data_IF_190158855858
#
_entry.id   IF_190158855858
#
_cell.length_a   1.000
_cell.length_b   1.000
_cell.length_c   1.000
_cell.angle_alpha   90.00
_cell.angle_beta   90.00
_cell.angle_gamma   90.00
#
_symmetry.space_group_name_H-M   'P 1'
#
loop_
_entity.id
_entity.type
_entity.pdbx_description
1 polymer ?
#
# COMPACT_ATOMS: atom_id res chain seq x y z
N UNK A 1 -18.18 25.86 3.58
CA UNK A 1 -17.34 25.14 2.59
C UNK A 1 -16.55 24.06 3.11
N UNK A 2 -16.64 23.05 4.06
CA UNK A 2 -15.02 22.61 4.27
C UNK A 2 -14.61 20.93 3.37
N UNK A 3 -13.62 20.66 2.78
CA UNK A 3 -13.29 19.43 2.11
C UNK A 3 -12.63 18.87 2.92
N UNK A 4 -13.18 17.54 3.07
CA UNK A 4 -12.47 16.44 3.10
C UNK A 4 -11.41 16.16 2.12
N UNK A 5 -9.90 16.34 2.74
CA UNK A 5 -8.74 15.41 1.70
C UNK A 5 -8.38 14.81 2.32
N UNK A 6 -8.18 13.42 2.30
CA UNK A 6 -7.61 12.00 2.44
C UNK A 6 -6.03 11.98 2.10
N UNK A 7 -5.41 12.46 3.09
CA UNK A 7 -3.51 11.72 3.28
C UNK A 7 -3.54 9.98 3.28
N UNK A 8 -2.48 9.56 2.25
CA UNK A 8 -2.14 8.43 2.49
C UNK A 8 -1.28 8.60 3.42
N UNK A 9 -1.41 7.97 4.05
CA UNK A 9 0.14 7.53 5.37
C UNK A 9 0.40 6.35 5.21
N UNK A 10 1.85 5.96 4.96
CA UNK A 10 2.17 4.13 5.25
C UNK A 10 1.24 3.77 6.04
N UNK A 11 1.04 2.69 6.54
CA UNK A 11 0.98 2.40 7.81
C UNK A 11 1.78 1.38 8.36
N UNK A 12 2.03 0.12 6.91
CA UNK A 12 2.40 -1.42 6.66
C UNK A 12 2.90 -1.56 5.62
N UNK A 13 3.35 -2.84 5.68
CA UNK A 13 4.15 -3.85 4.59
C UNK A 13 3.87 -5.43 4.92
N UNK A 14 3.54 -6.35 4.21
CA UNK A 14 3.49 -7.55 4.45
C UNK A 14 3.79 -7.85 3.21
N UNK A 15 3.94 -9.82 3.05
CA UNK A 15 3.79 -10.71 2.15
C UNK A 15 3.01 -11.27 2.24
N UNK A 16 2.56 -11.64 0.68
CA UNK A 16 1.41 -12.76 0.80
C UNK A 16 2.32 -14.21 0.62
N UNK A 17 1.22 -15.15 1.13
CA UNK A 17 1.79 -16.99 0.34
C UNK A 17 2.70 -17.14 -1.16
N UNK A 18 1.85 -16.13 -1.86
CA UNK A 18 2.22 -15.95 -3.34
C UNK A 18 3.55 -14.73 -3.63
N UNK A 19 3.79 -14.78 -2.22
CA UNK A 19 4.84 -13.60 -2.32
C UNK A 19 4.91 -12.22 -3.04
N UNK A 20 3.58 -12.05 -2.89
CA UNK A 20 3.31 -10.32 -3.44
C UNK A 20 3.39 -9.82 -2.08
N UNK A 21 4.16 -8.41 -2.68
CA UNK A 21 4.69 -7.25 -1.63
C UNK A 21 3.01 -6.72 -1.36
N UNK A 22 2.36 -6.38 -0.19
CA UNK A 22 1.01 -5.68 0.39
C UNK A 22 1.66 -4.77 0.96
N UNK A 23 1.03 -3.15 0.65
CA UNK A 23 1.42 -1.78 1.38
C UNK A 23 0.16 -1.44 1.97
N UNK A 24 0.08 -0.92 3.18
CA UNK A 24 -1.26 -0.34 3.72
C UNK A 24 -0.96 0.67 3.67
N UNK A 25 -2.06 1.52 3.74
CA UNK A 25 -2.06 2.87 3.82
C UNK A 25 -3.26 3.27 5.01
N UNK A 26 -3.23 4.32 5.72
CA UNK A 26 -4.18 4.98 6.31
C UNK A 26 -4.22 6.31 6.40
N UNK A 27 -5.70 6.97 6.64
CA UNK A 27 -5.76 8.38 6.88
C UNK A 27 -5.81 8.26 8.28
N UNK A 28 -6.24 9.52 8.77
CA UNK A 28 -6.40 9.81 10.35
C UNK A 28 -8.02 10.00 10.61
N UNK A 29 -8.96 10.07 9.44
CA UNK A 29 -9.76 9.82 9.01
C UNK A 29 -10.18 8.65 9.35
N UNK A 30 -9.59 7.37 9.59
CA UNK A 30 -10.24 5.94 9.05
C UNK A 30 -10.28 5.37 7.88
N UNK A 31 -10.39 6.04 6.65
CA UNK A 31 -10.20 5.80 5.43
C UNK A 31 -8.43 4.69 5.09
N UNK A 32 -8.59 3.56 4.77
CA UNK A 32 -7.70 2.83 4.44
C UNK A 32 -7.48 2.41 2.77
N UNK A 33 -6.26 1.87 2.75
CA UNK A 33 -5.73 1.79 1.09
C UNK A 33 -4.90 0.28 0.94
N UNK A 34 -4.95 -0.06 0.17
CA UNK A 34 -3.81 -1.38 0.25
C UNK A 34 -3.49 -1.43 -1.47
N UNK A 35 -2.21 -1.11 -1.96
CA UNK A 35 -1.49 -1.90 -2.80
C UNK A 35 -0.92 -3.04 -2.96
N UNK A 36 -1.18 -3.92 -3.63
CA UNK A 36 -0.38 -5.29 -4.07
C UNK A 36 0.43 -5.22 -5.09
N UNK A 37 1.85 -5.24 -4.82
CA UNK A 37 2.92 -5.45 -6.05
C UNK A 37 3.14 -6.83 -6.22
N UNK A 38 2.83 -7.38 -7.06
CA UNK A 38 3.44 -8.41 -7.71
C UNK A 38 4.88 -9.13 -7.90
N UNK A 39 5.44 -9.60 -7.59
CA UNK A 39 6.77 -9.79 -7.73
C UNK A 39 6.67 -11.02 -9.36
N UNK A 40 6.41 -9.89 -10.31
CA UNK A 40 6.59 -11.01 -11.62
C UNK A 40 8.48 -11.27 -11.45
N UNK A 41 8.56 -12.18 -11.92
CA UNK A 41 10.21 -13.24 -11.66
C UNK A 41 11.09 -11.97 -12.61
N UNK A 42 10.54 -11.08 -12.59
CA UNK A 42 11.79 -9.89 -13.30
C UNK A 42 12.74 -9.84 -12.70
N UNK A 43 13.98 -10.12 -12.51
CA UNK A 43 15.51 -10.26 -11.96
C UNK A 43 14.97 -8.86 -11.71
N UNK A 44 15.50 -8.03 -10.10
CA UNK A 44 15.70 -6.71 -10.52
C UNK A 44 17.15 -6.43 -11.40
N UNK A 45 16.92 -4.96 -11.79
CA UNK A 45 17.56 -3.97 -12.80
C UNK A 45 18.74 -3.54 -11.72
N UNK A 46 19.64 -4.39 -11.71
CA UNK A 46 20.82 -3.10 -10.62
C UNK A 46 21.66 -2.09 -11.63
#
# INVERSE_FOLDING_TARGET
>A
MSMHVHVRVNHGLAVTEDGDLVEEYRCGCGATWTNVHRADEGQPEF
#
